data_IF_220692310767
#
_entry.id   IF_220692310767
#
_cell.length_a   1.000
_cell.length_b   1.000
_cell.length_c   1.000
_cell.angle_alpha   90.00
_cell.angle_beta   90.00
_cell.angle_gamma   90.00
#
_symmetry.space_group_name_H-M   'P 1'
#
loop_
_entity.id
_entity.type
_entity.pdbx_description
1 polymer ?
2 non-polymer ?
3 non-polymer ?
4 non-polymer ?
5 water ?
#
# COMPACT_ATOMS: atom_id res chain seq x y z
N UNK A 1 -1.46 15.58 -5.71
CA UNK A 1 -1.77 14.26 -6.38
C UNK A 1 -0.48 13.62 -6.91
N UNK A 2 -0.52 12.31 -7.11
CA UNK A 2 0.56 11.61 -7.80
C UNK A 2 -0.03 10.78 -8.95
N UNK A 3 0.79 10.48 -9.94
CA UNK A 3 0.35 9.75 -11.14
C UNK A 3 1.31 8.65 -11.56
N UNK A 4 0.78 7.60 -12.18
CA UNK A 4 1.58 6.54 -12.79
C UNK A 4 0.90 6.03 -14.05
N UNK A 5 1.66 5.95 -15.13
CA UNK A 5 1.17 5.46 -16.42
C UNK A 5 1.83 4.14 -16.79
N UNK A 6 1.02 3.12 -17.03
CA UNK A 6 1.54 1.81 -17.42
C UNK A 6 2.06 1.79 -18.85
N UNK A 7 1.53 2.66 -19.70
CA UNK A 7 2.00 2.77 -21.07
C UNK A 7 3.41 3.36 -21.10
N UNK A 8 4.38 2.55 -21.52
CA UNK A 8 5.78 2.96 -21.54
C UNK A 8 6.48 2.78 -20.21
N UNK A 9 5.79 2.17 -19.25
CA UNK A 9 6.35 2.00 -17.92
C UNK A 9 7.56 1.08 -17.92
N UNK A 10 8.55 1.40 -17.08
CA UNK A 10 9.69 0.54 -16.87
C UNK A 10 10.12 0.64 -15.39
N UNK A 11 11.13 -0.14 -14.97
CA UNK A 11 11.53 -0.05 -13.56
C UNK A 11 11.84 1.38 -13.08
N UNK A 12 12.40 2.20 -13.98
CA UNK A 12 12.74 3.58 -13.65
C UNK A 12 11.51 4.45 -13.38
N UNK A 13 10.53 4.40 -14.29
CA UNK A 13 9.31 5.21 -14.13
C UNK A 13 8.47 4.75 -12.93
N UNK A 14 8.43 3.45 -12.70
CA UNK A 14 7.75 2.93 -11.52
C UNK A 14 8.43 3.42 -10.25
N UNK A 15 9.76 3.38 -10.23
CA UNK A 15 10.54 3.91 -9.11
C UNK A 15 10.25 5.37 -8.82
N UNK A 16 10.10 6.16 -9.88
CA UNK A 16 9.75 7.57 -9.75
C UNK A 16 8.37 7.76 -9.12
N UNK A 17 7.42 6.91 -9.52
CA UNK A 17 6.06 6.97 -8.97
C UNK A 17 6.04 6.65 -7.47
N UNK A 18 6.77 5.62 -7.07
CA UNK A 18 6.82 5.22 -5.67
C UNK A 18 7.53 6.28 -4.82
N UNK A 19 8.55 6.92 -5.40
CA UNK A 19 9.20 8.06 -4.75
C UNK A 19 8.20 9.20 -4.55
N UNK A 20 7.45 9.53 -5.60
CA UNK A 20 6.40 10.56 -5.54
C UNK A 20 5.36 10.23 -4.47
N UNK A 21 4.93 8.97 -4.44
CA UNK A 21 3.95 8.52 -3.46
C UNK A 21 4.45 8.74 -2.03
N UNK A 22 5.65 8.25 -1.74
CA UNK A 22 6.28 8.46 -0.44
C UNK A 22 6.37 9.95 -0.09
N UNK A 23 6.85 10.74 -1.04
CA UNK A 23 7.04 12.19 -0.81
C UNK A 23 5.74 12.97 -0.66
N UNK A 24 4.63 12.40 -1.12
CA UNK A 24 3.32 13.03 -0.95
C UNK A 24 2.73 12.82 0.45
N UNK A 25 3.32 11.92 1.24
CA UNK A 25 2.83 11.67 2.59
C UNK A 25 3.53 12.62 3.55
N UNK A 26 2.74 13.40 4.32
CA UNK A 26 3.32 14.40 5.20
C UNK A 26 3.91 13.81 6.47
N UNK A 27 4.96 14.45 6.98
CA UNK A 27 5.53 14.09 8.28
C UNK A 27 6.20 15.32 8.87
N UNK A 28 6.25 15.38 10.19
CA UNK A 28 6.93 16.47 10.90
C UNK A 28 8.28 16.03 11.47
N UNK A 29 8.47 14.72 11.65
CA UNK A 29 9.73 14.19 12.16
C UNK A 29 10.08 12.83 11.56
N UNK A 30 11.35 12.46 11.73
CA UNK A 30 11.83 11.13 11.39
C UNK A 30 12.28 10.41 12.64
N UNK A 31 12.10 9.10 12.65
CA UNK A 31 12.55 8.25 13.76
C UNK A 31 13.55 7.27 13.18
N UNK A 32 14.79 7.35 13.65
CA UNK A 32 15.91 6.61 13.07
C UNK A 32 15.99 6.82 11.56
N UNK A 33 15.84 8.09 11.18
CA UNK A 33 15.94 8.56 9.79
C UNK A 33 14.82 8.07 8.86
N UNK A 34 13.73 7.58 9.45
CA UNK A 34 12.56 7.10 8.69
C UNK A 34 11.39 8.04 8.97
N UNK A 35 10.75 8.57 7.92
CA UNK A 35 9.59 9.44 8.11
C UNK A 35 8.52 8.80 8.99
N UNK A 36 8.05 9.56 9.97
CA UNK A 36 7.00 9.14 10.88
C UNK A 36 5.69 9.73 10.39
N UNK A 37 4.76 8.87 9.98
CA UNK A 37 3.45 9.35 9.52
C UNK A 37 2.71 10.02 10.68
N UNK A 38 1.86 10.98 10.34
CA UNK A 38 1.19 11.81 11.34
C UNK A 38 0.11 11.02 12.11
N UNK A 39 -0.11 11.37 13.38
CA UNK A 39 -1.20 10.74 14.14
C UNK A 39 -2.56 10.98 13.51
N UNK A 40 -2.78 12.19 13.02
CA UNK A 40 -4.08 12.56 12.43
C UNK A 40 -3.96 13.74 11.47
N UNK A 41 -4.82 13.74 10.46
CA UNK A 41 -4.97 14.89 9.54
C UNK A 41 -6.47 15.18 9.42
N UNK A 42 -6.83 16.46 9.44
CA UNK A 42 -8.23 16.87 9.45
C UNK A 42 -8.73 17.26 8.06
N UNK A 43 -9.93 16.80 7.72
CA UNK A 43 -10.61 17.19 6.50
C UNK A 43 -10.10 16.49 5.26
N UNK A 44 -10.22 17.16 4.13
CA UNK A 44 -9.86 16.60 2.83
C UNK A 44 -8.36 16.32 2.69
N UNK A 45 -7.54 17.06 3.43
CA UNK A 45 -6.09 16.88 3.41
C UNK A 45 -5.59 15.51 3.88
N UNK A 46 -6.47 14.78 4.56
CA UNK A 46 -6.17 13.41 5.01
C UNK A 46 -5.96 12.43 3.84
N UNK A 47 -6.45 12.78 2.65
CA UNK A 47 -6.48 11.85 1.53
C UNK A 47 -5.64 12.29 0.34
N UNK A 48 -4.76 11.39 -0.10
CA UNK A 48 -3.95 11.57 -1.30
C UNK A 48 -4.66 10.91 -2.47
N UNK A 49 -4.68 11.59 -3.61
CA UNK A 49 -5.24 11.03 -4.84
C UNK A 49 -4.14 10.50 -5.75
N UNK A 50 -4.22 9.20 -6.09
CA UNK A 50 -3.32 8.58 -7.04
C UNK A 50 -4.06 8.38 -8.36
N UNK A 51 -3.56 8.98 -9.43
CA UNK A 51 -4.12 8.78 -10.77
C UNK A 51 -3.35 7.68 -11.48
N UNK A 52 -4.00 6.54 -11.70
CA UNK A 52 -3.37 5.40 -12.34
C UNK A 52 -3.95 5.18 -13.72
N UNK A 53 -3.08 5.00 -14.71
CA UNK A 53 -3.49 4.82 -16.11
C UNK A 53 -3.06 3.44 -16.61
N UNK A 54 -4.00 2.68 -17.15
CA UNK A 54 -3.68 1.40 -17.75
C UNK A 54 -2.99 1.64 -19.09
N UNK A 55 -2.52 0.57 -19.71
CA UNK A 55 -1.76 0.67 -20.95
C UNK A 55 -2.52 1.42 -22.07
N UNK A 56 -3.83 1.24 -22.10
CA UNK A 56 -4.69 1.91 -23.09
C UNK A 56 -5.02 3.36 -22.75
N UNK A 57 -4.58 3.84 -21.58
CA UNK A 57 -4.76 5.23 -21.20
C UNK A 57 -6.03 5.50 -20.40
N UNK A 58 -6.81 4.46 -20.11
CA UNK A 58 -7.96 4.59 -19.22
C UNK A 58 -7.46 4.71 -17.79
N UNK A 59 -8.24 5.37 -16.94
CA UNK A 59 -7.75 5.79 -15.64
C UNK A 59 -8.72 5.58 -14.49
N UNK A 60 -8.14 5.34 -13.31
CA UNK A 60 -8.87 5.42 -12.05
C UNK A 60 -8.10 6.35 -11.12
N UNK A 61 -8.81 6.96 -10.18
CA UNK A 61 -8.19 7.76 -9.14
C UNK A 61 -8.41 7.04 -7.82
N UNK A 62 -7.32 6.74 -7.13
CA UNK A 62 -7.38 6.00 -5.87
C UNK A 62 -7.13 6.96 -4.70
N UNK A 63 -8.01 6.91 -3.70
CA UNK A 63 -7.87 7.75 -2.50
C UNK A 63 -7.13 6.99 -1.41
N UNK A 64 -6.06 7.58 -0.90
CA UNK A 64 -5.19 6.95 0.09
C UNK A 64 -5.13 7.81 1.35
N UNK A 65 -5.39 7.20 2.50
CA UNK A 65 -5.30 7.87 3.80
C UNK A 65 -3.81 8.09 4.11
N UNK A 66 -3.40 9.34 4.25
CA UNK A 66 -1.96 9.67 4.35
C UNK A 66 -1.35 9.36 5.72
N UNK A 67 -2.18 9.04 6.70
CA UNK A 67 -1.70 8.65 8.04
C UNK A 67 -1.26 7.19 8.10
N UNK A 68 -1.83 6.33 7.24
CA UNK A 68 -1.52 4.88 7.29
C UNK A 68 -1.30 4.20 5.93
N UNK A 69 -1.40 4.97 4.85
CA UNK A 69 -1.28 4.48 3.47
C UNK A 69 -2.35 3.43 3.11
N UNK A 70 -3.49 3.48 3.79
CA UNK A 70 -4.61 2.58 3.51
C UNK A 70 -5.40 3.14 2.33
N UNK A 71 -5.72 2.28 1.37
CA UNK A 71 -6.61 2.68 0.28
C UNK A 71 -8.04 2.71 0.81
N UNK A 72 -8.72 3.84 0.59
CA UNK A 72 -10.10 4.03 1.08
C UNK A 72 -11.13 3.65 0.02
N UNK A 73 -10.81 3.99 -1.24
CA UNK A 73 -11.74 3.82 -2.34
C UNK A 73 -11.12 4.37 -3.61
N UNK A 74 -11.91 4.41 -4.67
CA UNK A 74 -11.42 4.88 -5.97
C UNK A 74 -12.56 5.35 -6.84
N UNK A 75 -12.21 6.14 -7.84
CA UNK A 75 -13.15 6.69 -8.80
C UNK A 75 -12.87 6.08 -10.17
N UNK A 76 -13.90 5.55 -10.81
CA UNK A 76 -13.80 5.02 -12.17
C UNK A 76 -14.90 5.65 -13.02
N UNK A 77 -14.50 6.55 -13.91
CA UNK A 77 -15.41 7.38 -14.71
C UNK A 77 -16.31 8.24 -13.80
N UNK A 78 -17.59 7.88 -13.66
CA UNK A 78 -18.53 8.68 -12.87
C UNK A 78 -19.04 7.93 -11.64
N UNK A 79 -18.42 6.79 -11.34
CA UNK A 79 -18.81 5.98 -10.20
C UNK A 79 -17.67 5.89 -9.19
N UNK A 80 -17.97 6.19 -7.92
CA UNK A 80 -17.01 5.99 -6.85
C UNK A 80 -17.27 4.66 -6.14
N UNK A 81 -16.20 4.08 -5.61
CA UNK A 81 -16.25 2.81 -4.90
C UNK A 81 -15.47 2.95 -3.60
N UNK A 82 -16.07 2.54 -2.49
CA UNK A 82 -15.41 2.59 -1.18
C UNK A 82 -15.53 1.26 -0.45
N UNK A 83 -14.50 0.95 0.36
CA UNK A 83 -14.55 -0.23 1.21
C UNK A 83 -15.66 -0.11 2.25
N UNK A 84 -16.21 -1.26 2.65
CA UNK A 84 -17.24 -1.29 3.68
C UNK A 84 -16.59 -1.25 5.06
N UNK A 85 -16.17 -0.06 5.46
CA UNK A 85 -15.51 0.16 6.75
C UNK A 85 -15.66 1.63 7.14
N UNK A 86 -15.67 1.94 8.45
CA UNK A 86 -15.93 3.33 8.86
C UNK A 86 -14.95 4.38 8.32
N UNK A 87 -13.67 4.04 8.24
CA UNK A 87 -12.67 4.98 7.72
C UNK A 87 -12.95 5.36 6.26
N UNK A 88 -13.40 4.39 5.47
CA UNK A 88 -13.71 4.63 4.06
C UNK A 88 -15.00 5.43 3.90
N UNK A 89 -15.99 5.15 4.74
CA UNK A 89 -17.24 5.94 4.72
C UNK A 89 -16.94 7.40 5.04
N UNK A 90 -16.09 7.63 6.04
CA UNK A 90 -15.63 8.98 6.37
C UNK A 90 -14.96 9.62 5.15
N UNK A 91 -14.03 8.88 4.53
CA UNK A 91 -13.37 9.38 3.32
C UNK A 91 -14.36 9.80 2.23
N UNK A 92 -15.47 9.07 2.11
CA UNK A 92 -16.49 9.38 1.10
C UNK A 92 -17.18 10.73 1.32
N UNK A 93 -17.02 11.30 2.52
CA UNK A 93 -17.51 12.65 2.80
C UNK A 93 -16.62 13.74 2.16
N UNK A 94 -15.41 13.37 1.75
CA UNK A 94 -14.41 14.34 1.29
C UNK A 94 -13.93 14.17 -0.16
N UNK A 95 -13.86 12.93 -0.66
CA UNK A 95 -13.34 12.69 -2.00
C UNK A 95 -14.38 12.09 -2.95
N UNK A 96 -14.22 12.38 -4.24
CA UNK A 96 -15.08 11.88 -5.31
C UNK A 96 -16.55 12.24 -5.13
N UNK A 97 -16.80 13.39 -4.49
CA UNK A 97 -18.17 13.83 -4.21
C UNK A 97 -18.96 14.13 -5.49
N UNK A 98 -18.25 14.51 -6.56
CA UNK A 98 -18.88 14.81 -7.85
C UNK A 98 -19.26 13.55 -8.66
N UNK A 99 -18.94 12.36 -8.16
CA UNK A 99 -19.36 11.12 -8.81
C UNK A 99 -20.88 11.04 -8.91
N UNK A 100 -21.37 10.51 -10.03
CA UNK A 100 -22.82 10.37 -10.21
C UNK A 100 -23.44 9.36 -9.25
N UNK A 101 -22.72 8.28 -8.94
CA UNK A 101 -23.18 7.33 -7.93
C UNK A 101 -22.02 6.80 -7.09
N UNK A 102 -22.33 6.34 -5.88
CA UNK A 102 -21.34 5.76 -4.97
C UNK A 102 -21.71 4.33 -4.62
N UNK A 103 -20.83 3.40 -4.94
CA UNK A 103 -21.00 2.00 -4.57
C UNK A 103 -20.11 1.69 -3.38
N UNK A 104 -20.69 1.10 -2.34
CA UNK A 104 -19.90 0.56 -1.24
C UNK A 104 -19.61 -0.89 -1.58
N UNK A 105 -18.33 -1.23 -1.63
CA UNK A 105 -17.92 -2.61 -1.92
C UNK A 105 -18.41 -3.54 -0.80
N UNK A 106 -18.68 -4.82 -1.14
CA UNK A 106 -19.18 -5.77 -0.14
C UNK A 106 -18.07 -6.45 0.69
N UNK A 107 -17.06 -5.67 1.07
CA UNK A 107 -16.00 -6.11 1.95
C UNK A 107 -15.23 -4.91 2.45
N UNK A 108 -14.53 -5.09 3.56
CA UNK A 108 -13.59 -4.10 4.06
C UNK A 108 -12.26 -4.25 3.30
N UNK A 109 -11.32 -3.38 3.59
CA UNK A 109 -10.04 -3.33 2.87
C UNK A 109 -8.92 -4.18 3.44
N UNK A 110 -9.15 -4.88 4.55
CA UNK A 110 -8.06 -5.67 5.13
C UNK A 110 -7.82 -6.95 4.32
N UNK A 111 -6.57 -7.41 4.36
CA UNK A 111 -6.15 -8.54 3.53
C UNK A 111 -6.99 -9.79 3.72
N UNK A 112 -7.37 -10.05 4.96
CA UNK A 112 -8.09 -11.28 5.27
C UNK A 112 -9.45 -11.30 4.57
N UNK A 113 -10.15 -10.18 4.60
CA UNK A 113 -11.47 -10.06 3.94
C UNK A 113 -11.38 -10.04 2.42
N UNK A 114 -10.37 -9.36 1.88
CA UNK A 114 -10.20 -9.31 0.42
C UNK A 114 -9.88 -10.69 -0.16
N UNK A 115 -9.07 -11.46 0.55
CA UNK A 115 -8.71 -12.82 0.13
C UNK A 115 -9.92 -13.74 0.12
N UNK A 116 -10.79 -13.60 1.12
CA UNK A 116 -12.06 -14.35 1.17
C UNK A 116 -12.92 -14.00 -0.05
N UNK A 117 -13.08 -12.70 -0.33
CA UNK A 117 -13.87 -12.24 -1.48
C UNK A 117 -13.27 -12.68 -2.81
N UNK A 118 -11.94 -12.63 -2.93
CA UNK A 118 -11.26 -13.01 -4.16
C UNK A 118 -11.22 -14.54 -4.36
N UNK A 119 -11.36 -15.29 -3.28
CA UNK A 119 -11.36 -16.75 -3.33
C UNK A 119 -9.96 -17.36 -3.34
N UNK A 120 -8.96 -16.57 -2.96
CA UNK A 120 -7.59 -17.06 -2.89
C UNK A 120 -6.71 -16.15 -2.02
N UNK A 121 -5.71 -16.74 -1.35
CA UNK A 121 -4.76 -15.93 -0.59
C UNK A 121 -3.81 -15.26 -1.57
N UNK A 122 -3.21 -14.14 -1.17
CA UNK A 122 -2.37 -13.40 -2.10
C UNK A 122 -1.02 -14.09 -2.36
N UNK A 123 -0.69 -15.12 -1.57
CA UNK A 123 0.42 -16.03 -1.92
C UNK A 123 0.27 -16.62 -3.32
N UNK A 124 -0.97 -16.75 -3.80
CA UNK A 124 -1.26 -17.35 -5.10
C UNK A 124 -1.63 -16.35 -6.20
N UNK A 125 -1.62 -15.06 -5.88
CA UNK A 125 -1.99 -14.01 -6.84
C UNK A 125 -0.73 -13.35 -7.39
N UNK A 126 -0.44 -13.54 -8.69
CA UNK A 126 0.74 -12.87 -9.26
C UNK A 126 0.64 -11.35 -9.16
N UNK A 127 1.77 -10.71 -8.91
CA UNK A 127 1.85 -9.25 -8.90
C UNK A 127 2.98 -8.80 -9.82
N UNK A 128 2.98 -7.51 -10.13
CA UNK A 128 3.88 -6.94 -11.12
C UNK A 128 3.19 -5.80 -11.83
N UNK A 129 3.88 -5.18 -12.78
CA UNK A 129 3.30 -4.08 -13.54
C UNK A 129 2.22 -4.58 -14.50
N UNK A 130 2.42 -5.72 -15.18
CA UNK A 130 1.31 -6.26 -15.98
C UNK A 130 0.05 -6.53 -15.13
N UNK A 131 0.22 -7.09 -13.95
CA UNK A 131 -0.91 -7.34 -13.04
C UNK A 131 -1.59 -6.04 -12.62
N UNK A 132 -0.81 -4.98 -12.45
CA UNK A 132 -1.36 -3.67 -12.10
C UNK A 132 -2.19 -3.11 -13.26
N UNK A 133 -1.70 -3.26 -14.48
CA UNK A 133 -2.48 -2.89 -15.66
C UNK A 133 -3.83 -3.63 -15.68
N UNK A 134 -3.80 -4.94 -15.42
CA UNK A 134 -5.02 -5.74 -15.32
C UNK A 134 -5.94 -5.23 -14.22
N UNK A 135 -5.35 -4.90 -13.08
CA UNK A 135 -6.13 -4.47 -11.91
C UNK A 135 -6.88 -3.18 -12.22
N UNK A 136 -6.21 -2.23 -12.85
CA UNK A 136 -6.82 -0.96 -13.22
C UNK A 136 -8.00 -1.23 -14.16
N UNK A 137 -7.76 -2.07 -15.17
CA UNK A 137 -8.78 -2.42 -16.14
C UNK A 137 -10.00 -3.08 -15.49
N UNK A 138 -9.76 -3.99 -14.55
CA UNK A 138 -10.83 -4.66 -13.82
C UNK A 138 -11.67 -3.65 -13.03
N UNK A 139 -11.00 -2.72 -12.37
CA UNK A 139 -11.71 -1.75 -11.52
C UNK A 139 -12.54 -0.73 -12.30
N UNK A 140 -12.32 -0.61 -13.61
CA UNK A 140 -13.06 0.35 -14.43
C UNK A 140 -14.55 0.04 -14.52
N UNK A 141 -14.91 -1.24 -14.42
CA UNK A 141 -16.30 -1.66 -14.44
C UNK A 141 -16.60 -2.64 -13.30
N UNK A 142 -17.67 -2.37 -12.57
CA UNK A 142 -17.93 -3.05 -11.32
C UNK A 142 -18.08 -4.57 -11.44
N UNK A 143 -17.33 -5.29 -10.62
CA UNK A 143 -17.39 -6.74 -10.50
C UNK A 143 -16.71 -7.04 -9.17
N UNK A 144 -17.50 -7.27 -8.11
CA UNK A 144 -16.95 -7.26 -6.75
C UNK A 144 -15.95 -8.40 -6.50
N UNK A 145 -16.22 -9.58 -7.03
CA UNK A 145 -15.28 -10.70 -6.92
C UNK A 145 -13.97 -10.40 -7.64
N UNK A 146 -14.06 -9.93 -8.88
CA UNK A 146 -12.86 -9.57 -9.65
C UNK A 146 -12.11 -8.41 -8.98
N UNK A 147 -12.87 -7.43 -8.49
CA UNK A 147 -12.28 -6.25 -7.86
C UNK A 147 -11.46 -6.59 -6.61
N UNK A 148 -11.90 -7.58 -5.82
CA UNK A 148 -11.13 -7.99 -4.64
C UNK A 148 -9.71 -8.40 -5.00
N UNK A 149 -9.57 -9.22 -6.03
CA UNK A 149 -8.26 -9.63 -6.54
C UNK A 149 -7.48 -8.44 -7.08
N UNK A 150 -8.14 -7.59 -7.85
CA UNK A 150 -7.53 -6.38 -8.40
C UNK A 150 -7.00 -5.50 -7.26
N UNK A 151 -7.79 -5.36 -6.21
CA UNK A 151 -7.41 -4.52 -5.07
C UNK A 151 -6.23 -5.10 -4.29
N UNK A 152 -6.16 -6.42 -4.16
CA UNK A 152 -4.99 -7.07 -3.57
C UNK A 152 -3.73 -6.73 -4.36
N UNK A 153 -3.83 -6.77 -5.70
CA UNK A 153 -2.70 -6.37 -6.54
C UNK A 153 -2.37 -4.88 -6.36
N UNK A 154 -3.41 -4.04 -6.41
CA UNK A 154 -3.25 -2.60 -6.30
C UNK A 154 -2.57 -2.16 -5.01
N UNK A 155 -3.04 -2.72 -3.89
CA UNK A 155 -2.52 -2.36 -2.57
C UNK A 155 -1.02 -2.70 -2.48
N UNK A 156 -0.66 -3.89 -2.95
CA UNK A 156 0.72 -4.35 -2.87
C UNK A 156 1.67 -3.60 -3.78
N UNK A 157 1.20 -3.23 -4.98
CA UNK A 157 2.06 -2.55 -5.95
C UNK A 157 2.15 -1.03 -5.75
N UNK A 158 1.36 -0.49 -4.82
CA UNK A 158 1.41 0.93 -4.51
C UNK A 158 1.81 1.11 -3.04
N UNK A 159 0.87 0.91 -2.12
CA UNK A 159 1.09 1.16 -0.70
C UNK A 159 2.26 0.35 -0.10
N UNK A 160 2.28 -0.96 -0.36
CA UNK A 160 3.30 -1.81 0.25
C UNK A 160 4.68 -1.52 -0.31
N UNK A 161 4.75 -1.19 -1.61
CA UNK A 161 6.00 -0.77 -2.25
C UNK A 161 6.50 0.57 -1.69
N UNK A 162 5.57 1.47 -1.39
CA UNK A 162 5.93 2.74 -0.73
C UNK A 162 6.51 2.47 0.66
N UNK A 163 5.94 1.50 1.38
CA UNK A 163 6.39 1.21 2.74
C UNK A 163 7.75 0.52 2.83
N UNK A 164 8.08 -0.31 1.84
CA UNK A 164 9.28 -1.14 1.88
C UNK A 164 10.05 -1.10 0.57
N UNK A 165 11.31 -0.68 0.64
CA UNK A 165 12.17 -0.67 -0.54
C UNK A 165 12.28 -2.06 -1.17
N UNK A 166 12.35 -3.10 -0.34
CA UNK A 166 12.40 -4.47 -0.84
C UNK A 166 11.20 -4.79 -1.76
N UNK A 167 10.01 -4.36 -1.35
CA UNK A 167 8.80 -4.63 -2.14
C UNK A 167 8.81 -3.83 -3.45
N UNK A 168 9.23 -2.57 -3.39
CA UNK A 168 9.41 -1.75 -4.60
C UNK A 168 10.31 -2.49 -5.62
N UNK A 169 11.44 -2.99 -5.13
CA UNK A 169 12.38 -3.72 -5.97
C UNK A 169 11.78 -5.01 -6.53
N UNK A 170 10.98 -5.71 -5.72
CA UNK A 170 10.30 -6.93 -6.18
C UNK A 170 9.36 -6.64 -7.35
N UNK A 171 8.65 -5.51 -7.29
CA UNK A 171 7.76 -5.12 -8.38
C UNK A 171 8.57 -4.67 -9.60
N UNK A 172 9.68 -3.98 -9.38
CA UNK A 172 10.58 -3.59 -10.47
C UNK A 172 11.10 -4.80 -11.25
N UNK A 173 11.34 -5.90 -10.53
CA UNK A 173 11.76 -7.16 -11.15
C UNK A 173 10.62 -7.79 -11.95
N UNK A 174 9.38 -7.41 -11.64
CA UNK A 174 8.19 -7.91 -12.31
C UNK A 174 7.61 -6.85 -13.25
N UNK A 175 8.47 -6.06 -13.89
CA UNK A 175 8.03 -4.98 -14.77
C UNK A 175 7.37 -5.51 -16.04
N UNK A 176 7.80 -6.68 -16.51
CA UNK A 176 7.28 -7.25 -17.76
C UNK A 176 6.82 -8.72 -17.63
N UNK A 177 6.83 -9.22 -16.39
CA UNK A 177 6.40 -10.59 -16.10
C UNK A 177 5.94 -10.66 -14.65
N UNK A 178 4.67 -10.99 -14.44
CA UNK A 178 4.13 -11.16 -13.10
C UNK A 178 4.70 -12.39 -12.42
N UNK A 179 4.74 -12.35 -11.10
CA UNK A 179 5.09 -13.51 -10.30
C UNK A 179 4.49 -13.32 -8.93
N UNK A 180 4.04 -14.41 -8.31
CA UNK A 180 3.50 -14.34 -6.95
C UNK A 180 4.54 -13.72 -6.01
N UNK A 181 4.08 -12.98 -4.99
CA UNK A 181 5.03 -12.32 -4.09
C UNK A 181 5.91 -13.32 -3.35
N UNK A 182 7.16 -12.95 -3.09
CA UNK A 182 8.06 -13.77 -2.28
C UNK A 182 7.51 -13.90 -0.87
N UNK A 183 7.91 -14.96 -0.17
CA UNK A 183 7.50 -15.17 1.23
C UNK A 183 7.92 -13.98 2.10
N UNK A 184 9.06 -13.38 1.76
CA UNK A 184 9.56 -12.20 2.46
C UNK A 184 8.64 -10.99 2.27
N UNK A 185 8.14 -10.83 1.05
CA UNK A 185 7.19 -9.76 0.74
C UNK A 185 5.98 -9.85 1.64
N UNK A 186 5.38 -11.04 1.71
CA UNK A 186 4.19 -11.27 2.54
C UNK A 186 4.51 -10.96 4.01
N UNK A 187 5.68 -11.41 4.45
CA UNK A 187 6.16 -11.20 5.82
C UNK A 187 6.23 -9.72 6.18
N UNK A 188 6.84 -8.92 5.31
CA UNK A 188 6.97 -7.47 5.54
C UNK A 188 5.62 -6.79 5.60
N UNK A 189 4.73 -7.11 4.66
CA UNK A 189 3.37 -6.55 4.63
C UNK A 189 2.68 -6.79 5.97
N UNK A 190 2.76 -8.04 6.45
CA UNK A 190 2.14 -8.44 7.69
C UNK A 190 2.77 -7.82 8.93
N UNK A 191 4.03 -7.39 8.82
CA UNK A 191 4.81 -6.89 9.96
C UNK A 191 4.98 -5.37 10.02
N UNK A 192 4.36 -4.64 9.10
CA UNK A 192 4.58 -3.21 9.01
C UNK A 192 4.17 -2.47 10.27
N UNK A 193 3.01 -2.83 10.81
CA UNK A 193 2.51 -2.20 12.04
C UNK A 193 3.42 -2.52 13.22
N UNK A 194 3.74 -3.81 13.37
CA UNK A 194 4.67 -4.27 14.41
C UNK A 194 6.03 -3.61 14.32
N UNK A 195 6.60 -3.57 13.13
CA UNK A 195 7.91 -2.93 12.92
C UNK A 195 7.87 -1.45 13.23
N UNK A 196 6.84 -0.77 12.74
CA UNK A 196 6.65 0.66 13.00
C UNK A 196 6.62 0.94 14.50
N UNK A 197 5.91 0.09 15.23
CA UNK A 197 5.78 0.22 16.69
C UNK A 197 7.12 0.05 17.39
N UNK A 198 7.82 -1.04 17.08
CA UNK A 198 9.08 -1.36 17.75
C UNK A 198 10.19 -0.35 17.47
N UNK A 199 10.20 0.19 16.25
CA UNK A 199 11.17 1.23 15.88
C UNK A 199 10.92 2.50 16.70
N UNK A 200 9.64 2.85 16.91
CA UNK A 200 9.31 3.99 17.76
C UNK A 200 9.61 3.72 19.24
N UNK A 201 9.34 2.49 19.70
CA UNK A 201 9.65 2.10 21.08
C UNK A 201 11.16 2.04 21.34
N UNK A 202 11.92 1.75 20.29
CA UNK A 202 13.38 1.67 20.39
C UNK A 202 14.01 3.00 20.80
N UNK A 203 13.36 4.11 20.44
CA UNK A 203 13.72 5.41 20.98
C UNK A 203 13.24 5.45 22.43
N UNK A 204 14.20 5.53 23.35
CA UNK A 204 13.92 5.37 24.78
C UNK A 204 14.38 4.02 25.30
N UNK A 205 14.86 3.16 24.40
CA UNK A 205 15.35 1.84 24.76
C UNK A 205 16.67 1.52 24.06
N UNK A 206 17.44 2.56 23.75
CA UNK A 206 18.79 2.44 23.16
C UNK A 206 18.82 1.72 21.81
N UNK A 207 17.77 1.92 21.02
CA UNK A 207 17.68 1.27 19.70
C UNK A 207 17.21 -0.17 19.75
N UNK A 208 16.90 -0.68 20.95
CA UNK A 208 16.50 -2.08 21.13
C UNK A 208 14.98 -2.20 21.09
N UNK A 209 14.47 -3.19 20.36
CA UNK A 209 13.03 -3.47 20.32
C UNK A 209 12.56 -3.98 21.68
N UNK A 210 11.42 -3.48 22.15
CA UNK A 210 10.80 -4.02 23.36
C UNK A 210 10.35 -5.47 23.12
N UNK A 211 9.89 -5.74 21.90
CA UNK A 211 9.46 -7.07 21.48
C UNK A 211 10.04 -7.38 20.10
N UNK A 212 10.77 -8.51 19.96
CA UNK A 212 11.35 -8.83 18.65
C UNK A 212 10.31 -9.11 17.57
N UNK A 213 10.63 -8.76 16.33
CA UNK A 213 9.76 -9.01 15.18
C UNK A 213 10.34 -10.15 14.36
N UNK A 214 9.55 -11.19 14.12
CA UNK A 214 9.99 -12.33 13.31
C UNK A 214 9.61 -12.11 11.85
N UNK A 215 10.60 -12.23 10.96
CA UNK A 215 10.41 -12.07 9.52
C UNK A 215 10.99 -13.24 8.73
N UNK A 216 10.48 -13.43 7.52
CA UNK A 216 11.09 -14.33 6.54
C UNK A 216 12.02 -13.50 5.66
N UNK A 217 13.25 -13.95 5.47
CA UNK A 217 14.24 -13.20 4.67
C UNK A 217 14.16 -13.56 3.19
N UNK A 218 14.95 -12.85 2.38
CA UNK A 218 15.01 -13.07 0.92
C UNK A 218 15.34 -14.51 0.52
N UNK A 219 15.83 -15.29 1.47
CA UNK A 219 16.27 -16.67 1.24
C UNK A 219 15.18 -17.70 1.58
N UNK A 220 14.06 -17.24 2.13
CA UNK A 220 13.00 -18.13 2.60
C UNK A 220 13.19 -18.59 4.05
N UNK A 221 14.21 -18.06 4.71
CA UNK A 221 14.54 -18.44 6.08
C UNK A 221 14.02 -17.43 7.10
N UNK A 222 13.59 -17.92 8.25
CA UNK A 222 12.92 -17.10 9.26
C UNK A 222 13.94 -16.45 10.22
N UNK A 223 14.16 -15.15 10.04
CA UNK A 223 15.06 -14.36 10.90
C UNK A 223 14.29 -13.63 12.00
N UNK A 224 15.02 -13.11 12.98
CA UNK A 224 14.43 -12.37 14.09
C UNK A 224 15.06 -10.98 14.21
N UNK A 225 14.21 -9.95 14.26
CA UNK A 225 14.66 -8.56 14.27
C UNK A 225 14.55 -8.01 15.70
N UNK A 226 15.69 -7.60 16.27
CA UNK A 226 15.74 -7.22 17.68
C UNK A 226 16.10 -5.75 17.95
N UNK A 227 16.64 -5.07 16.96
CA UNK A 227 17.09 -3.69 17.13
C UNK A 227 17.23 -2.89 15.83
N UNK A 228 17.44 -1.58 15.91
CA UNK A 228 17.49 -0.68 14.75
C UNK A 228 18.71 -0.84 13.84
N UNK A 229 19.69 -1.66 14.22
CA UNK A 229 20.86 -1.89 13.36
C UNK A 229 20.55 -2.88 12.24
N UNK A 230 19.41 -3.56 12.34
CA UNK A 230 18.99 -4.54 11.34
C UNK A 230 18.78 -3.89 9.97
N UNK A 231 19.08 -4.63 8.91
CA UNK A 231 18.91 -4.15 7.54
C UNK A 231 17.47 -3.70 7.23
N UNK A 232 16.49 -4.36 7.85
CA UNK A 232 15.09 -4.01 7.64
C UNK A 232 14.83 -2.56 8.07
N UNK A 233 15.51 -2.12 9.12
CA UNK A 233 15.35 -0.75 9.64
C UNK A 233 16.24 0.26 8.92
N UNK A 234 17.49 -0.11 8.66
CA UNK A 234 18.45 0.82 8.07
C UNK A 234 18.26 1.03 6.57
N UNK A 235 17.74 0.01 5.88
CA UNK A 235 17.51 0.09 4.44
C UNK A 235 16.24 -0.16 3.65
N UNK A 236 15.40 -0.75 4.44
CA UNK A 236 14.19 -1.30 3.82
C UNK A 236 12.96 -0.46 4.09
N UNK A 237 12.50 -0.43 5.34
CA UNK A 237 11.28 0.31 5.69
C UNK A 237 11.44 1.80 5.40
N UNK A 238 10.43 2.38 4.77
CA UNK A 238 10.51 3.79 4.33
C UNK A 238 9.49 4.72 5.00
N UNK A 239 8.51 4.14 5.69
CA UNK A 239 7.46 4.90 6.35
C UNK A 239 7.07 4.18 7.65
N UNK A 240 6.81 4.94 8.70
CA UNK A 240 6.39 4.40 9.98
C UNK A 240 4.95 4.79 10.31
N UNK A 241 4.13 3.77 10.59
CA UNK A 241 2.80 3.98 11.15
C UNK A 241 2.97 4.52 12.56
N UNK A 242 2.34 5.65 12.84
CA UNK A 242 2.43 6.29 14.16
C UNK A 242 1.83 5.38 15.24
N UNK A 243 2.51 5.27 16.39
CA UNK A 243 2.02 4.43 17.49
C UNK A 243 0.67 4.88 18.04
N UNK A 244 0.32 6.15 17.84
CA UNK A 244 -1.03 6.63 18.16
C UNK A 244 -2.12 5.81 17.46
N UNK A 245 -1.83 5.37 16.24
CA UNK A 245 -2.77 4.59 15.43
C UNK A 245 -2.57 3.07 15.53
N UNK A 246 -1.81 2.61 16.52
CA UNK A 246 -1.59 1.18 16.74
C UNK A 246 -2.15 0.79 18.11
X LIG B 1 20.95 -6.00 16.74
X LIG B 1 21.58 -7.06 17.63
X LIG B 1 22.63 -7.89 16.90
X LIG B 1 22.22 -8.27 15.49
X LIG B 1 21.61 -7.08 14.75
X LIG B 1 21.10 -7.47 13.36
X LIG B 1 21.69 -6.56 20.03
X LIG B 1 22.43 -5.82 21.11
X LIG B 1 22.17 -6.41 18.80
X LIG B 1 22.89 -9.08 17.64
X LIG B 1 23.35 -8.75 14.78
X LIG B 1 20.54 -6.57 15.50
X LIG B 1 19.93 -8.24 13.48
X LIG B 1 20.70 -7.23 20.31
X LIG C 1 16.67 5.51 5.75
X LIG C 1 17.15 6.42 4.75
X LIG C 1 16.14 4.25 5.08
X LIG C 1 15.43 4.59 3.90
X LIG C 1 15.21 3.54 6.07
X LIG C 1 15.21 2.11 5.90
X LIG D 1 -16.12 -6.70 6.22
X LIG D 1 -15.56 -7.42 5.11
X LIG D 1 -17.17 -5.72 5.70
X LIG D 1 -17.41 -4.71 6.70
X LIG D 1 -18.46 -6.46 5.37
X LIG D 1 -19.00 -6.08 4.10
X LIG E 1 -4.73 -6.51 6.26
X LIG E 1 -4.57 -5.11 6.51
X LIG E 1 -3.76 -4.48 5.40
X LIG E 1 -4.57 -4.25 4.23
X LIG E 1 -4.33 -2.95 3.69
X LIG E 1 -5.54 -2.12 3.76
X LIG E 1 -6.36 -2.22 4.82
X LIG E 1 -7.50 -1.43 4.90
X LIG E 1 -7.79 -0.54 3.88
X LIG E 1 -6.96 -0.42 2.82
X LIG E 1 -5.85 -1.19 2.74
X LIG E 1 -5.10 -1.06 1.74
X LIG E 1 -8.89 0.23 3.95
X LIG E 1 -3.22 -2.31 4.50
X LIG E 1 -1.98 -2.37 3.79
X LIG E 1 -3.18 -3.13 5.78
X LIG E 1 -1.86 -3.25 6.31
#
# INVERSE_FOLDING_TARGET
DVSFRLSGADPSSYGMFIKDLRNALPHTEKVYNIPLLLPSVSGAGRYLLMHLFNYDGNTITVAVDVTNVYIMGYLALTTSYFFNEPAADLASQYVFRSARRKITLPYSGNYERLQIAAGKPREKIPIGLPALDTAISTLLHYDSTAAAGALLVLIQTTAEAARFKYIEQQIQERAYRDEVPSSATISLENSWSGLSKQIQLAQGNNGVFRTPTVLVDSKGNRVQITNVTSNVVTSNIQLLLNTKNI
NAG C1 C2 C3 C4 C5 C6 C7 C8 N2 O3 O4 O5 O6 O7
GOL C1 O1 C2 O2 C3 O3
GOL C1 O1 C2 O2 C3 O3
CTN O5' C5' C4' O4' C1' N1 C6 C5 C4 N3 C2 O2 N4 C2' O2' C3' O3'
#
